data_IF_889538450676
#
_entry.id   IF_889538450676
#
_cell.length_a   1.000
_cell.length_b   1.000
_cell.length_c   1.000
_cell.angle_alpha   90.00
_cell.angle_beta   90.00
_cell.angle_gamma   90.00
#
_symmetry.space_group_name_H-M   'P 1'
#
loop_
_entity.id
_entity.type
_entity.pdbx_description
1 polymer ?
#
# COMPACT_ATOMS: atom_id res chain seq x y z
N UNK A 1 -14.98 11.90 -6.99
CA UNK A 1 -14.16 11.90 -6.33
C UNK A 1 -14.05 11.79 -5.41
N UNK A 2 -13.94 11.93 -5.52
CA UNK A 2 -13.71 11.65 -4.45
C UNK A 2 -12.97 12.55 -4.16
N UNK A 3 -12.86 13.27 -3.95
CA UNK A 3 -12.00 13.66 -3.71
C UNK A 3 -11.63 14.09 -3.09
N UNK A 4 -11.40 14.13 -2.93
CA UNK A 4 -10.91 14.35 -2.65
C UNK A 4 -10.37 15.30 -2.34
N UNK A 5 -9.95 14.91 -1.56
CA UNK A 5 -8.37 15.97 -0.72
C UNK A 5 -7.58 16.28 -1.99
N UNK A 6 -6.70 17.09 -1.63
CA UNK A 6 -5.20 17.39 -2.57
C UNK A 6 -4.09 17.57 -1.74
N UNK A 7 -3.40 17.72 -1.90
CA UNK A 7 -2.11 18.18 -1.47
C UNK A 7 -1.04 18.24 -2.05
N UNK A 8 -0.08 19.17 -2.35
CA UNK A 8 0.89 19.59 -2.14
C UNK A 8 2.54 19.01 -1.92
N UNK A 9 2.77 18.06 -2.18
CA UNK A 9 4.14 17.92 -2.07
C UNK A 9 4.98 17.18 -3.39
N UNK A 10 6.53 17.86 -2.88
CA UNK A 10 7.56 17.90 -3.97
C UNK A 10 6.58 18.92 -5.21
N UNK A 11 6.42 19.58 -4.76
CA UNK A 11 6.16 20.40 -6.12
C UNK A 11 4.75 19.53 -7.16
N UNK A 12 3.91 18.52 -6.23
CA UNK A 12 3.00 18.34 -6.99
C UNK A 12 2.06 18.35 -6.74
N UNK A 13 0.57 18.45 -7.24
CA UNK A 13 -0.57 18.39 -6.63
C UNK A 13 -1.12 16.97 -6.06
N UNK A 14 -1.16 16.52 -5.43
CA UNK A 14 -1.91 14.84 -5.23
C UNK A 14 -3.40 14.76 -4.24
N UNK A 15 -3.90 14.29 -5.38
CA UNK A 15 -4.96 13.49 -4.93
C UNK A 15 -5.30 12.49 -3.97
N UNK A 16 -5.69 12.63 -2.99
CA UNK A 16 -5.81 11.69 -1.89
C UNK A 16 -6.67 10.96 -2.24
N UNK A 17 -7.68 10.55 -2.94
CA UNK A 17 -8.72 9.53 -3.84
C UNK A 17 -7.55 8.35 -3.55
N UNK A 18 -7.99 7.32 -3.02
CA UNK A 18 -7.54 6.05 -3.29
C UNK A 18 -8.29 5.15 -4.39
N UNK A 19 -8.80 5.79 -5.09
CA UNK A 19 -9.65 4.95 -6.42
C UNK A 19 -8.76 4.97 -7.21
N UNK A 20 -8.24 3.47 -7.79
CA UNK A 20 -7.08 2.85 -8.50
C UNK A 20 -7.11 3.55 -9.64
N UNK A 21 -8.23 3.89 -9.92
CA UNK A 21 -8.05 4.75 -11.41
C UNK A 21 -7.55 6.07 -11.96
N UNK A 22 -7.78 6.91 -10.83
CA UNK A 22 -7.46 8.13 -10.53
C UNK A 22 -6.02 8.32 -10.30
N UNK A 23 -5.18 6.86 -9.78
CA UNK A 23 -3.13 7.34 -9.92
C UNK A 23 -3.03 7.96 -8.84
N UNK A 24 -3.31 8.21 -7.76
CA UNK A 24 -2.61 9.43 -6.82
C UNK A 24 -1.46 9.42 -7.08
N UNK A 25 -0.84 10.77 -6.50
CA UNK A 25 0.74 10.63 -7.08
C UNK A 25 1.50 10.28 -5.78
N UNK A 26 0.97 10.33 -4.85
CA UNK A 26 1.77 9.42 -3.94
C UNK A 26 1.89 7.94 -3.91
N UNK A 27 1.65 7.76 -4.86
CA UNK A 27 1.30 5.74 -5.41
C UNK A 27 2.08 5.59 -6.69
N UNK A 28 2.23 6.74 -7.09
CA UNK A 28 3.04 6.71 -8.57
C UNK A 28 3.86 7.26 -8.91
N UNK A 29 4.87 7.40 -7.72
CA UNK A 29 6.42 8.12 -7.41
C UNK A 29 7.77 7.51 -8.98
N UNK A 30 7.39 6.13 -8.64
CA UNK A 30 8.20 5.86 -9.74
C UNK A 30 7.76 5.59 -11.25
N UNK A 31 8.19 4.74 -12.08
CA UNK A 31 7.70 4.15 -13.16
C UNK A 31 7.04 3.22 -12.99
N UNK A 32 6.75 2.44 -11.85
CA UNK A 32 4.85 1.88 -11.49
C UNK A 32 4.27 2.49 -10.53
N UNK A 33 2.87 1.87 -10.70
CA UNK A 33 2.16 2.48 -9.60
C UNK A 33 2.09 1.41 -8.28
N UNK A 34 1.79 1.84 -7.30
CA UNK A 34 1.75 1.33 -5.85
C UNK A 34 0.66 0.00 -6.79
N UNK A 35 -0.17 0.54 -7.14
CA UNK A 35 -1.24 -0.87 -7.68
C UNK A 35 -0.73 -1.80 -8.18
N UNK A 36 -0.16 -1.83 -9.33
CA UNK A 36 1.24 -2.47 -9.92
C UNK A 36 1.52 -3.28 -9.06
N UNK A 37 2.59 -3.04 -8.52
CA UNK A 37 2.95 -3.69 -7.51
C UNK A 37 2.75 -4.63 -6.49
N UNK A 38 1.34 -4.10 -6.12
CA UNK A 38 0.84 -4.82 -5.03
C UNK A 38 0.16 -6.31 -5.82
N UNK A 39 -0.58 -6.23 -6.84
CA UNK A 39 -1.14 -7.14 -7.71
C UNK A 39 -0.61 -7.76 -8.37
N UNK A 40 1.16 -7.93 -8.49
CA UNK A 40 2.11 -8.40 -9.53
C UNK A 40 2.36 -9.28 -7.83
N UNK A 41 2.73 -8.77 -6.46
CA UNK A 41 3.46 -9.84 -5.61
C UNK A 41 1.84 -10.23 -5.12
N UNK A 42 0.73 -9.91 -4.94
CA UNK A 42 -0.59 -11.17 -4.22
C UNK A 42 -0.65 -11.89 -4.97
N UNK A 43 -0.66 -12.03 -6.18
CA UNK A 43 -1.25 -12.71 -7.50
C UNK A 43 -0.60 -14.08 -7.10
N UNK A 44 0.65 -14.34 -6.33
CA UNK A 44 1.51 -15.40 -6.28
C UNK A 44 0.99 -16.15 -4.48
N UNK A 45 0.24 -15.20 -4.39
CA UNK A 45 -0.52 -15.48 -2.89
C UNK A 45 -1.85 -16.12 -2.89
N UNK A 46 -2.14 -17.85 -2.53
CA UNK A 46 -3.25 -18.13 -2.36
C UNK A 46 -4.24 -18.10 -1.45
N UNK A 47 -3.28 -17.35 -0.10
CA UNK A 47 -4.56 -17.03 0.94
C UNK A 47 -4.82 -15.84 0.77
N UNK A 48 -6.62 -15.46 0.56
CA UNK A 48 -6.52 -14.26 0.91
C UNK A 48 -6.68 -13.20 1.55
N UNK A 49 -6.04 -14.08 2.70
CA UNK A 49 -6.03 -13.37 4.20
C UNK A 49 -4.88 -12.72 3.91
N UNK A 50 -3.82 -13.64 3.85
CA UNK A 50 -2.11 -13.13 3.43
C UNK A 50 -1.87 -12.20 2.47
N UNK A 51 -3.20 -12.24 1.15
CA UNK A 51 -3.25 -11.42 0.39
C UNK A 51 -3.16 -9.89 0.49
N UNK A 52 -4.04 -9.97 1.50
CA UNK A 52 -4.34 -8.67 2.19
C UNK A 52 -3.72 -7.89 2.64
N UNK A 53 -2.72 -9.03 3.59
CA UNK A 53 -1.72 -8.10 4.93
C UNK A 53 -0.86 -7.69 3.64
N UNK A 54 -0.56 -8.56 2.89
CA UNK A 54 0.96 -8.43 1.77
C UNK A 54 0.78 -6.87 1.48
N UNK A 55 -0.41 -6.37 0.54
CA UNK A 55 -0.90 -5.79 -0.30
C UNK A 55 -0.99 -4.28 1.00
N UNK A 56 -1.67 -4.53 1.86
CA UNK A 56 -1.51 -3.06 2.53
C UNK A 56 0.15 -3.21 3.48
N UNK A 57 0.89 -3.67 3.43
CA UNK A 57 2.73 -3.86 3.75
C UNK A 57 3.21 -2.99 2.91
N UNK A 58 2.73 -3.38 1.08
CA UNK A 58 3.26 -2.66 0.60
C UNK A 58 3.16 -1.28 0.07
N UNK A 59 1.46 -0.86 0.12
CA UNK A 59 0.84 0.49 0.09
C UNK A 59 1.35 1.33 1.24
N UNK A 60 1.55 0.60 2.40
CA UNK A 60 2.42 1.75 3.30
C UNK A 60 3.81 2.20 3.03
N UNK A 61 4.75 1.00 2.73
CA UNK A 61 6.26 0.72 2.35
C UNK A 61 6.19 1.85 1.49
N UNK A 62 5.19 2.21 0.49
CA UNK A 62 5.45 2.76 -0.71
C UNK A 62 5.24 4.06 -0.82
N UNK A 63 4.26 4.18 0.26
CA UNK A 63 3.82 5.82 0.53
C UNK A 63 4.23 6.81 1.97
N UNK A 64 5.05 5.36 2.41
CA UNK A 64 5.37 6.47 4.22
C UNK A 64 5.95 7.49 3.85
N UNK A 65 7.09 7.82 2.72
CA UNK A 65 7.62 8.83 2.89
C UNK A 65 7.31 10.04 2.43
N UNK A 66 6.11 9.93 1.74
CA UNK A 66 5.31 10.95 1.51
C UNK A 66 4.08 11.38 2.08
N UNK A 67 3.66 10.42 2.81
CA UNK A 67 2.17 10.29 3.66
C UNK A 67 2.40 9.81 4.95
N UNK A 68 2.48 9.85 6.55
CA UNK A 68 2.32 9.31 7.18
C UNK A 68 3.33 8.83 8.07
N UNK A 69 4.38 8.96 7.18
CA UNK A 69 5.62 8.91 7.80
C UNK A 69 5.70 7.62 9.05
N UNK A 70 6.33 8.14 10.06
CA UNK A 70 6.43 7.07 11.09
C UNK A 70 5.31 6.09 11.22
N UNK A 71 4.31 6.69 11.49
CA UNK A 71 3.04 6.22 11.47
C UNK A 71 2.78 5.00 10.52
N UNK A 72 2.86 5.36 9.41
CA UNK A 72 2.97 4.53 8.64
C UNK A 72 3.67 3.15 8.28
N UNK A 73 4.90 3.64 8.55
CA UNK A 73 5.80 2.60 8.78
C UNK A 73 5.43 1.26 10.14
N UNK A 74 4.73 2.24 11.05
CA UNK A 74 4.01 1.23 12.36
C UNK A 74 3.13 0.21 11.66
N UNK A 75 2.26 1.10 11.02
CA UNK A 75 0.94 0.40 10.47
C UNK A 75 1.50 -0.72 9.64
N UNK A 76 2.26 -0.84 9.05
CA UNK A 76 2.83 -1.61 7.87
C UNK A 76 3.72 -3.08 8.42
N UNK A 77 4.53 -2.20 9.69
CA UNK A 77 4.76 -3.31 10.77
C UNK A 77 3.89 -4.42 11.40
N UNK A 78 2.86 -3.76 11.60
CA UNK A 78 1.76 -4.26 12.04
C UNK A 78 1.07 -5.44 11.27
N UNK A 79 0.73 -5.32 10.49
CA UNK A 79 0.39 -6.08 8.98
C UNK A 79 1.34 -7.51 8.94
N UNK A 80 2.45 -6.48 8.93
CA UNK A 80 3.49 -7.86 8.71
C UNK A 80 3.47 -8.69 9.98
N UNK A 81 2.97 -8.26 10.72
CA UNK A 81 3.41 -9.25 12.34
C UNK A 81 2.10 -10.12 12.07
N UNK A 82 1.19 -9.65 11.27
CA UNK A 82 -0.32 -10.58 10.97
C UNK A 82 0.46 -11.59 9.61
N UNK A 83 0.63 -11.18 8.88
CA UNK A 83 1.19 -11.71 8.09
C UNK A 83 2.07 -13.32 8.17
N UNK A 84 2.95 -12.82 9.31
CA UNK A 84 3.33 -13.80 9.89
C UNK A 84 2.90 -15.05 10.59
N UNK A 85 1.89 -14.18 11.45
CA UNK A 85 0.96 -14.85 12.06
C UNK A 85 -0.11 -16.11 10.67
N UNK A 86 -0.26 -15.41 9.96
CA UNK A 86 -1.14 -15.94 9.21
C UNK A 86 -0.51 -17.33 8.57
N UNK A 87 0.77 -16.57 7.99
CA UNK A 87 1.60 -17.72 7.01
C UNK A 87 1.90 -18.77 7.90
N UNK A 88 2.19 -18.74 9.29
CA UNK A 88 2.20 -20.39 10.30
C UNK A 88 1.22 -20.70 10.59
N UNK A 89 -0.14 -20.27 10.60
CA UNK A 89 -1.44 -20.92 10.46
C UNK A 89 -1.52 -21.79 9.49
N UNK A 90 -0.98 -21.06 8.65
CA UNK A 90 -1.44 -22.11 6.77
C UNK A 90 -0.46 -23.07 6.07
N UNK A 91 0.87 -23.01 6.94
CA UNK A 91 1.84 -23.70 6.60
C UNK A 91 2.51 -24.15 7.31
N UNK A 92 1.61 -24.87 8.65
CA UNK A 92 2.00 -25.45 9.33
C UNK A 92 2.88 -27.08 8.91
#
# INVERSE_FOLDING_TARGET
>A
MGTIDTLTMNGQTITLDCDPVDKPPHYTHGEIECIEAIREVVRRVNDGEEGYYLGNILKYLWRYNDKDGLEGLEKGYKYYGWLIQRYKETHK
#
